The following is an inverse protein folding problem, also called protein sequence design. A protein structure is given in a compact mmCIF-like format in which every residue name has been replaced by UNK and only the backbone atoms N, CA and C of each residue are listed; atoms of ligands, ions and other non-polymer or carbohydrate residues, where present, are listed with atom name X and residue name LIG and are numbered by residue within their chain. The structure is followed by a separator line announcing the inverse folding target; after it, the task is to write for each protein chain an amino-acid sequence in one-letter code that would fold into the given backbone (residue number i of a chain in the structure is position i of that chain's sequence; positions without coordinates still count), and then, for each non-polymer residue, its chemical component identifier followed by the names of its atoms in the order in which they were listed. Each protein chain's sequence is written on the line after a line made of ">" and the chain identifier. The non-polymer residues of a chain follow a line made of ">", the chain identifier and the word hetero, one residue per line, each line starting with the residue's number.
data_IF_306613441844
#
_entry.id   IF_306613441844
#
_cell.length_a   1.000
_cell.length_b   1.000
_cell.length_c   1.000
_cell.angle_alpha   90.00
_cell.angle_beta   90.00
_cell.angle_gamma   90.00
#
_symmetry.space_group_name_H-M   'P 1'
#
loop_
_entity.id
_entity.type
_entity.pdbx_description
1 polymer ?
#
# COMPACT_ATOMS: atom_id res chain seq x y z
N UNK A 1 17.15 -16.82 -12.01
CA UNK A 1 16.80 -16.42 -10.59
C UNK A 1 15.04 -15.93 -11.12
N UNK A 2 14.33 -16.79 -10.34
CA UNK A 2 12.63 -16.04 -10.02
C UNK A 2 12.74 -14.56 -10.13
N UNK A 3 11.66 -13.89 -11.00
CA UNK A 3 11.07 -12.25 -11.00
C UNK A 3 10.62 -12.15 -9.27
N UNK A 4 10.64 -11.76 -8.96
CA UNK A 4 9.45 -11.62 -7.59
C UNK A 4 8.45 -10.74 -7.88
N UNK A 5 7.19 -11.48 -7.60
CA UNK A 5 6.18 -10.67 -7.84
C UNK A 5 4.99 -10.79 -6.28
N UNK A 6 4.02 -9.78 -6.88
CA UNK A 6 2.75 -9.61 -5.81
C UNK A 6 3.60 -9.05 -4.25
N UNK A 7 3.18 -10.06 -3.66
CA UNK A 7 3.88 -10.22 -1.87
C UNK A 7 5.13 -9.93 -1.38
N UNK A 8 5.81 -10.91 -2.36
CA UNK A 8 7.51 -11.09 -2.28
C UNK A 8 8.07 -10.00 -2.75
N UNK A 9 7.52 -9.46 -3.93
CA UNK A 9 7.99 -8.44 -4.36
C UNK A 9 8.03 -7.11 -3.41
N UNK A 10 6.53 -7.09 -3.20
CA UNK A 10 6.52 -5.68 -2.42
C UNK A 10 6.74 -5.55 -0.78
N UNK A 11 7.30 -6.95 0.14
CA UNK A 11 7.55 -7.13 0.92
C UNK A 11 9.35 -7.08 0.95
N UNK A 12 10.08 -7.54 -0.32
CA UNK A 12 11.40 -7.57 -0.71
C UNK A 12 11.92 -6.05 -0.98
N UNK A 13 10.60 -4.98 -0.84
CA UNK A 13 11.45 -3.13 -1.39
C UNK A 13 10.77 -3.03 -0.07
N UNK A 14 9.75 -2.78 0.57
CA UNK A 14 9.24 -2.36 1.75
C UNK A 14 8.95 -2.52 3.30
N UNK A 15 9.39 -4.03 3.11
CA UNK A 15 9.17 -4.84 4.55
C UNK A 15 8.32 -5.48 4.74
N UNK A 16 8.02 -5.84 5.72
CA UNK A 16 6.54 -6.95 6.00
C UNK A 16 5.27 -5.66 6.18
N UNK A 17 4.09 -5.92 5.71
CA UNK A 17 3.15 -5.43 5.54
C UNK A 17 2.54 -5.26 6.92
N UNK A 18 2.12 -3.57 7.25
CA UNK A 18 2.26 -3.07 8.65
C UNK A 18 3.24 -2.42 8.84
N UNK A 19 4.52 -2.57 8.93
CA UNK A 19 5.44 -1.89 9.44
C UNK A 19 6.44 -0.56 9.26
N UNK A 20 5.56 0.05 8.72
CA UNK A 20 5.44 1.70 7.81
C UNK A 20 5.41 2.44 9.33
N UNK A 21 5.15 3.83 9.06
CA UNK A 21 4.87 4.93 9.91
C UNK A 21 2.99 5.11 9.49
N UNK A 22 2.41 5.95 10.95
CA UNK A 22 1.35 6.21 10.33
C UNK A 22 1.12 7.84 9.86
N UNK A 23 2.47 8.28 10.11
CA UNK A 23 2.58 9.73 9.60
C UNK A 23 3.60 9.82 8.97
N UNK A 24 4.30 10.89 7.61
CA UNK A 24 5.04 11.08 7.14
C UNK A 24 5.69 12.52 6.78
N UNK A 25 6.48 13.07 7.48
CA UNK A 25 6.87 14.65 7.06
C UNK A 25 7.42 14.28 5.62
N UNK A 26 6.94 15.49 5.11
CA UNK A 26 7.28 15.39 3.58
C UNK A 26 7.52 17.08 3.50
N UNK A 27 8.74 17.61 2.76
CA UNK A 27 9.58 18.89 3.30
C UNK A 27 9.39 19.40 4.61
N UNK A 28 8.52 20.34 5.04
CA UNK A 28 8.44 20.75 6.61
C UNK A 28 6.70 20.51 7.26
N UNK A 29 5.91 19.94 6.53
CA UNK A 29 4.52 19.36 6.86
C UNK A 29 4.67 17.97 6.71
N UNK A 30 3.95 17.54 8.30
CA UNK A 30 3.46 16.31 8.69
C UNK A 30 2.35 15.66 8.19
N UNK A 31 2.32 14.94 7.38
CA UNK A 31 1.25 14.25 7.14
C UNK A 31 0.60 13.12 7.52
N UNK A 32 -0.31 12.84 8.32
CA UNK A 32 -0.93 11.32 8.16
C UNK A 32 -1.43 10.59 6.67
N UNK A 33 -1.56 9.29 7.50
CA UNK A 33 -2.03 8.68 6.72
C UNK A 33 -2.98 8.68 5.30
N UNK A 34 -4.30 9.24 6.24
CA UNK A 34 -5.75 9.70 5.63
C UNK A 34 -5.54 10.99 5.14
N UNK A 35 -4.75 11.84 5.68
CA UNK A 35 -4.58 12.81 4.76
C UNK A 35 -3.70 12.60 3.61
N UNK A 36 -3.44 11.96 3.45
CA UNK A 36 -2.50 11.48 2.03
C UNK A 36 -3.21 10.83 1.38
N UNK A 37 -3.81 9.94 1.72
CA UNK A 37 -5.12 9.33 0.89
C UNK A 37 -5.54 10.38 0.32
N UNK A 38 -6.51 11.12 0.91
CA UNK A 38 -7.61 12.12 0.63
C UNK A 38 -6.91 12.89 -0.41
N UNK A 39 -5.53 13.77 -0.26
CA UNK A 39 -5.15 14.41 -0.97
C UNK A 39 -4.66 13.69 -2.28
N UNK A 40 -4.39 12.75 -2.63
CA UNK A 40 -4.28 11.52 -3.82
C UNK A 40 -5.45 11.23 -4.22
N UNK A 41 -6.80 11.04 -3.81
CA UNK A 41 -8.12 10.46 -4.61
C UNK A 41 -8.16 9.31 -4.18
N UNK A 42 -7.35 8.72 -3.50
CA UNK A 42 -7.13 7.31 -2.93
C UNK A 42 -7.91 6.60 -1.61
N UNK A 43 -8.90 7.62 -0.86
CA UNK A 43 -9.72 7.59 0.39
C UNK A 43 -10.95 7.98 -0.60
N UNK A 44 -11.76 6.07 -1.21
CA UNK A 44 -12.63 5.94 -1.42
C UNK A 44 -13.12 4.91 -0.48
N UNK A 45 -14.44 3.84 -0.64
CA UNK A 45 -15.65 3.26 0.39
C UNK A 45 -15.00 2.49 0.85
N UNK A 46 -14.71 1.43 -0.46
CA UNK A 46 -13.65 0.16 0.50
C UNK A 46 -11.71 0.42 0.57
N UNK A 47 -11.96 1.96 0.35
CA UNK A 47 -10.48 2.00 0.73
C UNK A 47 -9.34 1.64 2.05
N UNK A 48 -9.04 1.10 2.49
CA UNK A 48 -8.23 1.09 3.79
C UNK A 48 -6.96 1.17 3.98
N UNK A 49 -6.48 2.40 4.36
CA UNK A 49 -4.81 2.60 4.94
C UNK A 49 -4.60 1.87 5.74
N UNK A 50 -2.94 1.39 5.09
CA UNK A 50 -2.21 0.15 6.00
C UNK A 50 -1.25 0.71 6.61
N UNK A 51 0.05 1.68 5.98
CA UNK A 51 1.22 2.50 6.76
C UNK A 51 1.98 3.12 5.55
N UNK A 52 2.92 3.84 5.85
CA UNK A 52 3.55 5.09 5.32
C UNK A 52 4.81 4.40 5.57
N UNK A 53 5.84 4.89 4.35
CA UNK A 53 7.19 4.27 4.04
C UNK A 53 8.06 5.36 3.23
N UNK A 54 8.93 5.95 3.73
CA UNK A 54 9.86 7.11 3.45
C UNK A 54 11.02 6.47 2.40
N UNK A 55 11.24 5.83 1.57
CA UNK A 55 12.30 5.27 0.35
C UNK A 55 13.62 5.92 0.15
N UNK A 56 13.52 7.10 0.01
CA UNK A 56 14.80 8.11 -0.06
C UNK A 56 14.04 9.47 -0.06
N UNK A 57 14.77 9.83 -0.01
CA UNK A 57 14.64 11.55 -0.14
C UNK A 57 13.70 11.86 -1.57
N UNK A 58 12.62 12.66 -0.71
CA UNK A 58 11.52 12.88 -2.20
C UNK A 58 10.89 11.62 -2.82
N UNK A 59 11.00 10.64 -1.94
CA UNK A 59 10.32 9.01 -2.70
C UNK A 59 9.45 8.23 -1.76
N UNK A 60 8.33 8.19 -1.80
CA UNK A 60 7.14 8.10 -0.34
C UNK A 60 6.68 6.55 -0.84
N UNK A 61 5.87 6.04 -0.06
CA UNK A 61 4.86 4.99 -0.23
C UNK A 61 3.84 5.08 1.10
N UNK A 62 2.74 4.96 -0.32
CA UNK A 62 1.66 4.81 0.98
C UNK A 62 0.86 3.08 0.74
N UNK A 63 0.49 2.40 1.71
CA UNK A 63 0.07 1.43 1.44
C UNK A 63 -1.76 1.17 1.97
N UNK A 64 -1.97 0.69 1.10
CA UNK A 64 -3.64 0.59 1.08
C UNK A 64 -4.33 -0.62 0.53
N UNK A 65 -5.33 -1.15 1.32
CA UNK A 65 -6.25 -2.21 0.60
C UNK A 65 -7.17 -1.06 -0.19
N UNK A 66 -6.95 -2.29 -1.39
CA UNK A 66 -7.94 -1.58 -2.70
C UNK A 66 -9.49 -2.57 -2.34
N UNK A 67 -10.28 -2.58 -2.04
CA UNK A 67 -11.32 -3.48 -1.66
C UNK A 67 -12.07 -3.82 -3.05
N UNK A 68 -12.19 -2.85 -4.06
CA UNK A 68 -12.66 -2.94 -5.14
C UNK A 68 -11.98 -4.07 -5.92
N UNK A 69 -10.70 -4.27 -5.82
CA UNK A 69 -10.17 -5.07 -6.84
C UNK A 69 -9.12 -6.20 -5.99
N UNK A 70 -9.58 -5.83 -4.57
CA UNK A 70 -9.33 -6.52 -3.29
C UNK A 70 -7.60 -6.90 -3.47
N UNK A 71 -7.02 -5.95 -3.32
CA UNK A 71 -5.36 -6.05 -3.90
C UNK A 71 -5.30 -5.61 -2.59
N UNK A 72 -3.86 -5.73 -1.88
CA UNK A 72 -2.50 -4.40 -1.28
C UNK A 72 -2.23 -3.79 -2.24
N UNK A 73 -2.53 -2.72 -2.49
CA UNK A 73 -1.70 -1.50 -3.18
C UNK A 73 -0.70 -0.70 -2.73
N UNK A 74 0.63 -0.84 -2.42
CA UNK A 74 1.89 0.13 -2.83
C UNK A 74 2.25 1.41 -3.72
N UNK A 75 1.53 2.53 -3.18
CA UNK A 75 1.50 3.23 -4.25
C UNK A 75 2.87 4.49 -3.86
N UNK A 76 3.62 4.65 -4.59
CA UNK A 76 4.58 5.41 -4.93
C UNK A 76 4.26 7.05 -5.37
N UNK A 77 4.64 7.69 -4.31
CA UNK A 77 4.81 9.20 -4.82
C UNK A 77 5.97 9.94 -3.99
N UNK A 78 6.19 11.19 -4.96
CA UNK A 78 7.11 12.27 -5.06
C UNK A 78 6.86 13.28 -3.86
N UNK A 79 7.55 14.44 -3.19
CA UNK A 79 7.27 15.14 -2.61
C UNK A 79 5.83 16.69 -2.90
N UNK A 80 5.98 16.21 -4.42
CA UNK A 80 4.76 17.34 -4.92
C UNK A 80 3.16 16.11 -5.32
N UNK A 81 3.28 15.17 -4.34
CA UNK A 81 2.33 14.14 -4.66
C UNK A 81 2.22 13.88 -6.22
N UNK A 82 3.46 13.60 -7.10
CA UNK A 82 2.86 13.04 -8.10
C UNK A 82 3.14 11.50 -8.18
N UNK A 83 2.34 10.96 -8.82
CA UNK A 83 2.44 9.13 -8.98
C UNK A 83 3.79 9.01 -9.80
N UNK A 84 4.60 7.83 -8.49
CA UNK A 84 6.38 7.67 -9.90
C UNK A 84 5.92 5.97 -10.27
N UNK A 85 4.81 5.40 -9.64
CA UNK A 85 4.76 3.49 -9.85
C UNK A 85 3.36 3.12 -8.67
N UNK A 86 3.52 1.85 -9.23
CA UNK A 86 2.51 1.37 -8.25
C UNK A 86 2.79 -0.37 -7.94
N UNK A 87 2.61 -1.03 -7.11
CA UNK A 87 3.19 -2.54 -6.91
C UNK A 87 1.73 -2.90 -6.01
N UNK A 88 0.98 -3.77 -6.86
CA UNK A 88 -0.45 -4.49 -6.29
C UNK A 88 -0.25 -6.08 -6.64
N UNK A 89 -0.73 -6.62 -5.41
CA UNK A 89 -0.92 -7.73 -5.25
C UNK A 89 -2.05 -7.94 -4.48
N UNK A 90 -2.57 -9.47 -4.95
CA UNK A 90 -3.87 -9.55 -4.23
C UNK A 90 -3.73 -10.51 -2.66
N UNK A 91 -4.93 -9.83 -1.90
CA UNK A 91 -4.65 -10.08 -0.59
C UNK A 91 -4.43 -11.66 0.11
N UNK A 92 -5.11 -12.62 -0.69
CA UNK A 92 -4.76 -13.93 -0.59
C UNK A 92 -3.40 -14.23 -0.47
N UNK A 93 -2.69 -13.55 -1.02
CA UNK A 93 -0.97 -13.45 -0.50
C UNK A 93 -0.41 -13.27 0.46
N UNK A 94 -1.35 -12.43 1.51
CA UNK A 94 -1.19 -12.50 2.91
C UNK A 94 -2.28 -13.26 3.58
N UNK A 95 -3.20 -14.02 3.32
CA UNK A 95 -4.39 -14.61 4.09
C UNK A 95 -3.96 -15.85 3.68
N UNK A 96 -3.56 -15.84 2.77
CA UNK A 96 -3.46 -17.71 2.02
C UNK A 96 -4.79 -17.93 1.69
N UNK A 97 -4.63 -18.72 0.43
CA UNK A 97 -5.46 -18.99 -0.76
C UNK A 97 -7.09 -19.58 0.04
N UNK A 98 -6.76 -20.65 1.21
CA UNK A 98 -7.38 -21.06 1.64
C UNK A 98 -8.38 -20.29 2.56
N UNK A 99 -8.29 -19.46 3.06
CA UNK A 99 -9.17 -18.49 4.20
C UNK A 99 -9.37 -17.28 3.48
N UNK A 100 -9.23 -17.39 2.03
CA UNK A 100 -9.15 -16.31 1.30
C UNK A 100 -10.90 -16.96 0.48
N UNK A 101 -10.49 -17.90 0.00
CA UNK A 101 -11.94 -18.84 -0.26
C UNK A 101 -13.06 -18.82 0.29
N UNK A 102 -12.51 -19.02 1.84
CA UNK A 102 -13.27 -19.09 3.42
C UNK A 102 -14.35 -17.80 3.71
N UNK A 103 -13.59 -16.59 3.50
CA UNK A 103 -14.07 -15.32 4.31
C UNK A 103 -14.58 -14.41 2.67
N UNK A 104 -13.97 -14.89 1.50
CA UNK A 104 -14.43 -13.76 0.27
C UNK A 104 -15.42 -14.16 -0.83
N UNK A 105 -15.34 -16.19 -0.65
CA UNK A 105 -15.87 -16.96 -2.09
C UNK A 105 -17.23 -17.95 -1.41
N UNK A 106 -17.63 -17.19 0.15
CA UNK A 106 -19.19 -17.75 0.74
C UNK A 106 -19.85 -17.98 -0.28
N UNK A 107 -20.31 -19.47 -0.23
CA UNK A 107 -21.38 -20.25 -1.32
C UNK A 107 -23.27 -20.07 -0.43
#
# INVERSE_FOLDING_TARGET
>A
MAELRGRALMESRYGPLGCGAQVLAIGSVDYTLAELLFHMGLDFEDSRGIDLIAVSVNHYVVRYYDGQDQRIVAHEFDGEFRFLGEIRAHIAEWIGEEAYFSLFSGH
#
